data_IF_817054444641
#
_entry.id   IF_817054444641
#
_cell.length_a   1.000
_cell.length_b   1.000
_cell.length_c   1.000
_cell.angle_alpha   90.00
_cell.angle_beta   90.00
_cell.angle_gamma   90.00
#
_symmetry.space_group_name_H-M   'P 1'
#
loop_
_entity.id
_entity.type
_entity.pdbx_description
1 polymer ?
#
# COMPACT_ATOMS: atom_id res chain seq x y z
N UNK A 1 31.13 29.04 -7.10
CA UNK A 1 30.63 27.13 -7.92
C UNK A 1 28.87 27.36 -7.56
N UNK A 2 29.02 27.72 -9.24
CA UNK A 2 27.24 27.21 -9.35
C UNK A 2 27.30 26.47 -8.89
N UNK A 3 25.96 26.05 -8.49
CA UNK A 3 24.88 25.04 -8.62
C UNK A 3 24.22 25.02 -9.44
N UNK A 4 24.35 24.62 -10.84
CA UNK A 4 23.26 24.01 -11.79
C UNK A 4 22.26 23.35 -11.21
N UNK A 5 20.78 23.61 -11.34
CA UNK A 5 19.65 22.86 -11.40
C UNK A 5 19.66 22.37 -12.42
N UNK A 6 19.53 20.94 -11.67
CA UNK A 6 19.09 19.83 -12.24
C UNK A 6 17.69 20.13 -13.23
N UNK A 7 17.36 20.42 -14.23
CA UNK A 7 16.26 20.84 -15.10
C UNK A 7 15.45 19.10 -15.80
N UNK A 8 14.98 18.81 -14.70
CA UNK A 8 14.28 17.10 -14.73
C UNK A 8 12.79 17.31 -15.67
N UNK A 9 13.01 17.29 -16.79
CA UNK A 9 12.26 16.73 -18.07
C UNK A 9 11.33 16.13 -17.23
N UNK A 10 10.04 15.89 -17.46
CA UNK A 10 8.75 15.32 -16.80
C UNK A 10 8.97 14.19 -17.95
N UNK A 11 9.81 12.88 -16.95
CA UNK A 11 10.27 11.50 -16.72
C UNK A 11 8.07 11.09 -16.65
N UNK A 12 8.09 10.83 -18.50
CA UNK A 12 6.52 10.21 -18.88
C UNK A 12 6.71 8.56 -18.16
N UNK A 13 5.81 8.81 -16.65
CA UNK A 13 5.66 7.70 -15.74
C UNK A 13 5.31 6.85 -16.37
N UNK A 14 6.24 5.58 -16.02
CA UNK A 14 5.70 4.03 -16.24
C UNK A 14 4.06 4.08 -16.04
N UNK A 15 3.87 3.20 -16.33
CA UNK A 15 2.54 3.19 -15.75
C UNK A 15 2.53 1.40 -14.90
N UNK A 16 1.96 1.50 -13.89
CA UNK A 16 1.94 0.60 -12.73
C UNK A 16 1.60 -0.87 -13.32
N UNK A 17 2.77 -1.84 -12.68
CA UNK A 17 2.09 -3.41 -13.07
C UNK A 17 1.06 -3.33 -12.75
N UNK A 18 0.38 -4.62 -13.43
CA UNK A 18 -0.72 -5.22 -13.33
C UNK A 18 -0.33 -6.02 -11.77
N UNK A 19 -1.43 -6.28 -10.77
CA UNK A 19 -1.96 -7.04 -9.29
C UNK A 19 -1.39 -8.56 -10.24
N UNK A 20 -1.79 -9.35 -11.58
CA UNK A 20 -1.77 -10.59 -11.47
C UNK A 20 -0.33 -11.03 -11.75
N UNK A 21 0.66 -9.88 -12.29
CA UNK A 21 2.24 -10.52 -12.25
C UNK A 21 2.54 -11.18 -10.98
N UNK A 22 1.93 -10.43 -9.70
CA UNK A 22 2.74 -10.98 -8.51
C UNK A 22 2.00 -12.52 -8.30
N UNK A 23 2.75 -13.44 -7.60
CA UNK A 23 1.97 -14.45 -7.04
C UNK A 23 1.78 -14.37 -5.58
N UNK A 24 0.94 -14.13 -5.49
CA UNK A 24 0.63 -13.55 -3.76
C UNK A 24 -0.72 -14.35 -3.02
N UNK A 25 0.01 -15.04 -1.85
CA UNK A 25 -1.21 -15.71 -1.39
C UNK A 25 -2.21 -15.15 -1.01
N UNK A 26 -3.03 -14.55 -1.62
CA UNK A 26 -4.42 -14.14 -1.59
C UNK A 26 -4.96 -14.06 -0.68
N UNK A 27 -5.83 -15.86 -0.44
CA UNK A 27 -6.87 -15.97 0.71
C UNK A 27 -6.19 -15.97 1.71
N UNK A 28 -5.01 -16.45 1.95
CA UNK A 28 -4.08 -16.66 3.19
C UNK A 28 -4.22 -15.03 3.77
N UNK A 29 -3.81 -14.04 2.96
CA UNK A 29 -3.40 -12.24 3.43
C UNK A 29 -4.87 -11.85 4.02
N UNK A 30 -6.14 -12.56 3.27
CA UNK A 30 -7.44 -12.20 3.30
C UNK A 30 -7.55 -12.57 4.98
N UNK A 31 -7.12 -13.84 4.74
CA UNK A 31 -7.79 -14.27 6.39
C UNK A 31 -6.61 -13.84 7.26
N UNK A 32 -5.86 -13.10 7.06
CA UNK A 32 -4.73 -12.33 8.77
C UNK A 32 -3.84 -13.41 8.70
N UNK A 33 -3.48 -14.42 8.12
CA UNK A 33 -2.48 -15.04 8.14
C UNK A 33 -1.22 -14.61 8.49
N UNK A 34 -0.60 -13.62 7.44
CA UNK A 34 0.74 -12.59 7.68
C UNK A 34 0.82 -11.66 8.06
N UNK A 35 -0.34 -11.71 8.91
CA UNK A 35 -0.26 -10.15 9.97
C UNK A 35 -0.21 -10.07 11.73
N UNK A 36 -0.22 -9.30 12.62
CA UNK A 36 0.31 -9.69 13.79
C UNK A 36 -1.44 -10.07 14.57
N UNK A 37 -1.77 -10.38 14.98
CA UNK A 37 -2.88 -11.14 15.76
C UNK A 37 -3.56 -10.02 16.18
N UNK A 38 -3.14 -9.00 16.70
CA UNK A 38 -3.84 -7.93 17.26
C UNK A 38 -4.62 -7.04 15.70
N UNK A 39 -3.93 -7.26 14.80
CA UNK A 39 -5.01 -6.47 13.61
C UNK A 39 -6.31 -7.56 13.77
N UNK A 40 -6.42 -8.54 13.40
CA UNK A 40 -7.60 -9.45 13.47
C UNK A 40 -8.29 -9.41 14.67
N UNK A 41 -8.13 -9.18 15.75
CA UNK A 41 -8.85 -9.18 17.13
C UNK A 41 -9.52 -7.67 17.12
N UNK A 42 -8.79 -6.35 16.07
CA UNK A 42 -9.01 -5.24 16.16
C UNK A 42 -10.23 -5.09 15.20
N UNK A 43 -10.45 -5.96 14.25
CA UNK A 43 -11.55 -6.13 13.21
C UNK A 43 -12.66 -6.70 13.64
N UNK A 44 -12.18 -7.63 14.73
CA UNK A 44 -13.42 -8.29 15.47
C UNK A 44 -14.06 -7.08 16.48
N UNK A 45 -13.19 -6.62 17.03
CA UNK A 45 -13.69 -5.68 17.79
C UNK A 45 -14.46 -4.36 17.16
N UNK A 46 -13.98 -3.72 16.29
CA UNK A 46 -15.25 -2.77 15.79
C UNK A 46 -16.03 -3.26 14.93
N UNK A 47 -16.41 -4.66 14.19
CA UNK A 47 -17.41 -5.18 14.07
C UNK A 47 -18.54 -5.15 14.90
N UNK A 48 -17.94 -5.63 16.16
CA UNK A 48 -18.71 -6.22 16.88
C UNK A 48 -19.43 -4.64 17.50
N UNK A 49 -18.88 -3.72 17.43
CA UNK A 49 -19.44 -2.44 17.89
C UNK A 49 -19.67 -1.55 16.90
N UNK A 50 -20.22 -1.92 15.78
CA UNK A 50 -20.45 -1.59 14.65
C UNK A 50 -19.73 -0.04 14.16
N UNK A 51 -18.36 0.00 14.59
CA UNK A 51 -17.41 1.24 14.03
C UNK A 51 -16.71 0.99 13.02
N UNK A 52 -17.19 2.11 11.83
CA UNK A 52 -16.12 2.23 10.72
C UNK A 52 -15.48 3.31 10.40
N UNK A 53 -14.90 3.68 11.09
CA UNK A 53 -14.29 5.22 10.94
C UNK A 53 -13.70 5.42 9.28
N UNK A 54 -13.51 6.44 9.35
CA UNK A 54 -12.85 6.90 8.06
C UNK A 54 -11.13 7.52 8.55
N UNK A 55 -9.85 6.54 7.55
CA UNK A 55 -9.04 6.73 8.31
C UNK A 55 -8.04 7.59 7.44
N UNK A 56 -6.48 7.87 7.29
CA UNK A 56 -5.94 8.41 6.65
C UNK A 56 -4.28 7.45 7.57
N UNK A 57 -4.00 6.29 6.62
CA UNK A 57 -2.57 6.20 7.02
C UNK A 57 -1.70 6.80 5.96
N UNK A 58 -0.65 7.36 6.51
CA UNK A 58 1.16 7.35 6.16
C UNK A 58 2.27 6.21 6.44
N UNK A 59 2.47 5.79 5.56
CA UNK A 59 3.83 4.91 5.58
C UNK A 59 5.11 5.54 5.38
N UNK A 60 5.46 5.74 5.81
CA UNK A 60 7.46 6.75 5.87
C UNK A 60 8.69 5.81 6.40
N UNK A 61 9.36 5.74 5.57
CA UNK A 61 10.76 5.21 6.50
C UNK A 61 11.18 6.56 7.96
N UNK A 62 12.21 5.93 8.64
CA UNK A 62 13.00 6.51 9.55
C UNK A 62 14.03 6.83 9.12
N UNK A 63 14.78 6.47 8.27
CA UNK A 63 16.24 6.29 7.50
C UNK A 63 16.19 6.50 6.53
N UNK A 64 17.75 7.01 5.57
CA UNK A 64 17.63 7.28 4.54
C UNK A 64 17.73 5.92 3.54
N UNK A 65 16.67 5.42 2.71
CA UNK A 65 16.41 4.55 2.28
C UNK A 65 15.72 4.70 0.52
N UNK A 66 16.09 3.69 -0.18
CA UNK A 66 15.30 4.12 -1.25
C UNK A 66 13.91 2.75 -1.92
N UNK A 67 13.40 3.82 -2.23
CA UNK A 67 12.26 3.04 -2.53
C UNK A 67 11.60 1.69 -3.83
N UNK A 68 11.57 0.47 -3.21
CA UNK A 68 10.94 -0.59 -3.80
C UNK A 68 9.77 -1.23 -3.61
N UNK A 69 9.80 -2.09 -4.37
CA UNK A 69 8.10 -3.01 -4.36
C UNK A 69 7.00 -2.41 -4.22
N UNK A 70 6.78 -1.20 -4.76
CA UNK A 70 5.38 -0.12 -4.72
C UNK A 70 4.55 -0.75 -5.45
N UNK A 71 4.84 -1.33 -6.09
CA UNK A 71 3.51 -1.79 -7.50
C UNK A 71 3.13 -3.55 -6.41
N UNK A 72 4.18 -3.94 -5.96
CA UNK A 72 3.61 -5.19 -5.20
C UNK A 72 3.02 -4.42 -3.66
N UNK A 73 3.12 -3.71 -3.49
CA UNK A 73 2.85 -3.33 -2.18
C UNK A 73 1.05 -2.90 -2.42
N UNK A 74 0.89 -2.28 -3.63
CA UNK A 74 -0.09 -1.80 -4.33
C UNK A 74 -1.18 -2.97 -4.79
N UNK A 75 -0.77 -4.37 -5.18
CA UNK A 75 -1.38 -5.27 -5.47
C UNK A 75 -1.75 -6.14 -4.27
N UNK A 76 -1.44 -5.79 -3.02
CA UNK A 76 -1.77 -6.43 -1.96
C UNK A 76 -2.89 -6.24 -1.30
N UNK A 77 -3.22 -4.43 -1.56
CA UNK A 77 -3.87 -3.81 -0.76
C UNK A 77 -5.07 -4.01 -2.12
N UNK A 78 -4.95 -4.05 -3.28
CA UNK A 78 -5.68 -4.24 -4.50
C UNK A 78 -6.73 -5.36 -4.36
N UNK A 79 -5.70 -6.32 -3.94
CA UNK A 79 -6.00 -8.08 -4.45
C UNK A 79 -6.84 -8.45 -2.64
N UNK A 80 -6.03 -8.02 -2.05
CA UNK A 80 -6.26 -8.58 -0.75
C UNK A 80 -7.25 -7.89 0.32
N UNK A 81 -7.53 -5.97 -0.05
CA UNK A 81 -8.68 -5.23 0.85
C UNK A 81 -9.93 -6.58 0.47
N UNK A 82 -10.89 -5.97 1.65
CA UNK A 82 -12.66 -6.38 1.55
C UNK A 82 -13.17 -5.41 0.26
N UNK A 83 -13.03 -4.32 0.25
CA UNK A 83 -13.75 -3.29 -0.78
C UNK A 83 -12.40 -2.58 -1.23
N UNK A 84 -11.64 -2.80 -2.02
CA UNK A 84 -10.66 -1.87 -2.81
C UNK A 84 -11.33 -0.40 -3.23
N UNK A 85 -12.53 -0.26 -3.66
CA UNK A 85 -13.26 0.80 -4.12
C UNK A 85 -13.44 2.00 -3.30
N UNK A 86 -13.69 1.55 -1.91
CA UNK A 86 -13.50 2.64 -1.00
C UNK A 86 -12.19 3.34 -0.41
N UNK A 87 -10.71 2.44 -0.80
CA UNK A 87 -9.91 3.32 -0.57
C UNK A 87 -9.15 4.06 -1.47
N UNK A 88 -8.63 5.17 -1.07
CA UNK A 88 -7.80 5.96 -1.89
C UNK A 88 -6.18 6.31 -1.53
N UNK A 89 -5.76 5.33 -2.71
CA UNK A 89 -4.31 4.97 -2.85
C UNK A 89 -3.11 5.63 -2.80
N UNK A 90 -2.13 6.79 -2.87
CA UNK A 90 -0.99 7.35 -3.64
C UNK A 90 -0.41 6.93 -2.76
N UNK A 91 0.60 6.72 -4.10
CA UNK A 91 2.07 5.93 -3.84
C UNK A 91 3.46 6.66 -4.64
N UNK A 92 4.54 6.39 -4.06
CA UNK A 92 5.53 7.13 -4.92
C UNK A 92 5.88 5.92 -6.33
N UNK A 93 6.43 6.66 -7.11
CA UNK A 93 7.25 5.45 -8.44
C UNK A 93 8.65 5.01 -7.40
N UNK A 94 9.14 3.46 -7.79
CA UNK A 94 10.46 2.87 -7.99
C UNK A 94 10.61 3.07 -8.98
#
# INVERSE_FOLDING_TARGET
>A
MATEAVTHAPTRRRDRLDPSVFRLPVERIREGYYSDVYFNRTVDVLNADTRHPHVLMQVFQKNQAVVGGMDEAIAIVKLCSEDFSQLRVHALYD
#
